data_IF_089027848086
#
_entry.id   IF_089027848086
#
_cell.length_a   1.000
_cell.length_b   1.000
_cell.length_c   1.000
_cell.angle_alpha   90.00
_cell.angle_beta   90.00
_cell.angle_gamma   90.00
#
_symmetry.space_group_name_H-M   'P 1'
#
loop_
_entity.id
_entity.type
_entity.pdbx_description
1 polymer ?
#
# COMPACT_ATOMS: atom_id res chain seq x y z
N UNK A 1 -12.32 -7.52 15.36
CA UNK A 1 -11.26 -8.43 14.66
C UNK A 1 -10.69 -9.71 15.35
N UNK A 2 -11.14 -10.70 14.53
CA UNK A 2 -11.49 -11.88 15.69
C UNK A 2 -9.77 -12.63 16.29
N UNK A 3 -10.09 -13.26 17.23
CA UNK A 3 -8.43 -13.44 17.54
C UNK A 3 -8.16 -15.14 16.81
N UNK A 4 -8.48 -14.85 15.51
CA UNK A 4 -8.08 -16.29 14.54
C UNK A 4 -6.74 -16.20 14.66
N UNK A 5 -5.99 -15.08 14.54
CA UNK A 5 -4.23 -15.25 14.05
C UNK A 5 -3.60 -15.83 15.30
N UNK A 6 -3.35 -15.68 16.24
CA UNK A 6 -2.72 -16.07 16.78
C UNK A 6 -2.14 -17.51 17.31
N UNK A 7 -2.55 -18.40 16.52
CA UNK A 7 -1.33 -19.97 16.50
C UNK A 7 -0.62 -19.54 14.67
N UNK A 8 0.84 -20.22 15.17
CA UNK A 8 1.69 -20.13 14.58
C UNK A 8 1.05 -20.77 13.08
N UNK A 9 0.42 -21.90 13.27
CA UNK A 9 -0.63 -23.00 11.72
C UNK A 9 -0.99 -21.72 11.16
N UNK A 10 -1.70 -20.75 11.66
CA UNK A 10 -2.36 -19.51 10.67
C UNK A 10 -1.63 -18.92 10.11
N UNK A 11 -0.57 -18.18 10.93
CA UNK A 11 0.85 -17.72 10.02
C UNK A 11 1.09 -18.10 9.27
N UNK A 12 1.68 -19.64 9.39
CA UNK A 12 2.03 -20.31 8.07
C UNK A 12 1.16 -20.69 6.85
N UNK A 13 -0.15 -21.13 7.16
CA UNK A 13 -0.87 -20.79 6.27
C UNK A 13 -1.00 -19.75 5.26
N UNK A 14 -1.59 -18.18 6.18
CA UNK A 14 -1.36 -17.10 5.53
C UNK A 14 0.02 -16.80 4.43
N UNK A 15 1.11 -17.53 5.00
CA UNK A 15 2.34 -16.88 4.11
C UNK A 15 2.18 -18.22 3.14
N UNK A 16 1.55 -19.18 3.17
CA UNK A 16 1.61 -19.93 2.04
C UNK A 16 0.41 -19.36 0.59
N UNK A 17 -0.37 -18.52 1.13
CA UNK A 17 -1.36 -17.84 0.41
C UNK A 17 -0.81 -16.80 0.30
N UNK A 18 0.71 -16.36 0.76
CA UNK A 18 1.05 -15.18 0.01
C UNK A 18 0.50 -13.60 0.87
N UNK A 19 0.06 -14.12 1.89
CA UNK A 19 -0.36 -12.86 2.52
C UNK A 19 1.40 -12.32 3.69
N UNK A 20 1.28 -11.53 3.38
CA UNK A 20 2.49 -9.98 3.87
C UNK A 20 2.21 -10.34 5.40
N UNK A 21 3.25 -10.48 6.30
CA UNK A 21 3.50 -9.47 7.40
C UNK A 21 4.23 -8.32 7.62
N UNK A 22 4.21 -7.74 8.41
CA UNK A 22 4.92 -5.90 8.26
C UNK A 22 5.92 -6.39 8.14
N UNK A 23 7.09 -7.09 8.29
CA UNK A 23 8.55 -6.93 7.55
C UNK A 23 8.31 -7.01 5.93
N UNK A 24 7.81 -8.01 5.61
CA UNK A 24 6.86 -8.34 4.30
C UNK A 24 6.29 -7.37 3.29
N UNK A 25 5.54 -6.55 3.97
CA UNK A 25 4.87 -5.38 3.40
C UNK A 25 5.95 -4.62 3.66
N UNK A 26 6.66 -4.05 4.05
CA UNK A 26 7.65 -2.82 4.34
C UNK A 26 8.88 -2.93 3.34
N UNK A 27 9.01 -4.26 2.87
CA UNK A 27 10.19 -4.94 2.07
C UNK A 27 9.45 -4.67 0.77
N UNK A 28 8.63 -4.75 0.17
CA UNK A 28 7.87 -4.90 -1.13
C UNK A 28 7.42 -3.49 -1.03
N UNK A 29 7.08 -2.39 -0.12
CA UNK A 29 6.78 -1.31 -0.21
C UNK A 29 8.22 -0.44 -0.84
N UNK A 30 9.53 -0.52 0.09
CA UNK A 30 10.53 -0.41 0.04
C UNK A 30 10.75 -0.35 -1.97
N UNK A 31 10.50 -1.68 -2.52
CA UNK A 31 11.04 -1.53 -3.52
C UNK A 31 10.13 -0.87 -4.85
N UNK A 32 9.19 -0.06 -4.31
CA UNK A 32 8.20 0.78 -5.04
C UNK A 32 8.83 1.83 -4.96
N UNK A 33 9.70 2.73 -3.76
CA UNK A 33 11.14 3.54 -3.68
C UNK A 33 11.79 3.32 -4.18
N UNK A 34 12.62 2.28 -4.23
CA UNK A 34 13.72 1.87 -5.29
C UNK A 34 13.54 2.21 -6.65
N UNK A 35 12.36 1.78 -7.26
CA UNK A 35 11.75 2.01 -8.66
C UNK A 35 11.50 3.73 -8.76
N UNK A 36 10.53 4.71 -7.74
CA UNK A 36 10.80 5.96 -7.13
C UNK A 36 12.86 6.81 -7.65
N UNK A 37 13.49 6.06 -6.44
CA UNK A 37 14.94 6.46 -6.51
C UNK A 37 15.53 6.82 -8.24
N UNK A 38 15.45 5.50 -9.30
CA UNK A 38 15.82 5.08 -10.32
C UNK A 38 15.12 6.41 -11.28
N UNK A 39 13.80 6.21 -11.00
CA UNK A 39 13.48 7.39 -12.06
C UNK A 39 13.82 8.71 -11.41
N UNK A 40 13.80 9.67 -10.55
CA UNK A 40 14.23 10.31 -9.64
C UNK A 40 15.63 10.67 -10.74
N UNK A 41 16.51 9.89 -11.27
CA UNK A 41 17.51 10.47 -11.74
C UNK A 41 17.51 11.24 -12.91
N UNK A 42 15.94 11.17 -13.74
CA UNK A 42 15.73 11.89 -15.23
C UNK A 42 14.50 12.67 -14.86
N UNK A 43 13.62 12.48 -13.81
CA UNK A 43 12.31 12.71 -14.06
C UNK A 43 12.16 13.56 -12.75
N UNK A 44 12.01 15.08 -12.41
CA UNK A 44 11.72 16.03 -11.36
C UNK A 44 10.99 15.16 -10.35
N UNK A 45 11.31 14.96 -8.91
CA UNK A 45 10.74 14.74 -7.89
C UNK A 45 9.22 15.19 -8.01
N UNK A 46 9.04 16.59 -8.06
CA UNK A 46 7.47 17.22 -8.03
C UNK A 46 6.59 16.31 -9.00
N UNK A 47 7.45 15.81 -10.45
CA UNK A 47 6.27 15.19 -10.90
C UNK A 47 6.03 13.51 -10.98
N UNK A 48 7.22 13.32 -10.54
CA UNK A 48 7.44 12.01 -10.52
C UNK A 48 6.26 11.46 -9.06
N UNK A 49 6.40 12.05 -8.05
CA UNK A 49 5.31 11.52 -6.51
C UNK A 49 3.94 11.92 -6.76
N UNK A 50 3.51 12.75 -8.16
CA UNK A 50 2.22 12.79 -8.83
C UNK A 50 1.94 11.43 -9.81
N UNK A 51 3.04 11.02 -10.83
CA UNK A 51 2.73 9.74 -10.94
C UNK A 51 2.88 8.23 -10.53
N UNK A 52 3.45 8.49 -9.24
CA UNK A 52 3.57 7.26 -7.95
C UNK A 52 1.89 7.52 -7.51
N UNK A 53 1.23 8.69 -7.10
CA UNK A 53 -0.15 8.53 -6.75
C UNK A 53 -1.18 8.31 -7.67
N UNK A 54 -0.70 8.19 -9.18
CA UNK A 54 -1.51 8.28 -10.10
C UNK A 54 -2.10 6.76 -10.43
N UNK A 55 -0.65 6.19 -10.00
CA UNK A 55 0.22 4.32 -10.09
C UNK A 55 -0.47 3.92 -9.08
N UNK A 56 -0.60 3.91 -8.25
CA UNK A 56 -1.21 3.80 -6.87
C UNK A 56 -3.09 3.61 -7.17
N UNK A 57 -3.71 4.70 -7.20
CA UNK A 57 -4.80 5.15 -7.81
C UNK A 57 -5.25 4.02 -8.58
N UNK A 58 -4.51 3.92 -9.79
CA UNK A 58 -4.60 2.81 -10.73
C UNK A 58 -5.11 1.18 -10.36
N UNK A 59 -3.58 0.82 -9.65
CA UNK A 59 -3.59 -0.73 -8.82
C UNK A 59 -5.08 -0.84 -7.90
N UNK A 60 -5.55 0.32 -7.18
CA UNK A 60 -6.03 0.17 -5.88
C UNK A 60 -7.68 -0.06 -7.15
N UNK A 61 -7.55 0.76 -7.63
CA UNK A 61 -9.00 0.57 -8.84
C UNK A 61 -9.41 -0.91 -9.23
N UNK A 62 -7.97 -1.11 -9.73
CA UNK A 62 -7.84 -2.81 -10.17
C UNK A 62 -8.46 -3.85 -9.00
N UNK A 63 -7.60 -3.85 -7.99
CA UNK A 63 -7.69 -4.63 -6.86
C UNK A 63 -9.61 -5.13 -6.17
N UNK A 64 -10.31 -3.24 -6.11
CA UNK A 64 -11.56 -3.20 -5.87
C UNK A 64 -12.36 -3.53 -6.90
N UNK A 65 -12.05 -3.27 -8.38
CA UNK A 65 -12.82 -4.08 -8.72
C UNK A 65 -12.96 -5.30 -9.72
N UNK A 66 -11.75 -5.77 -9.74
CA UNK A 66 -11.51 -7.13 -10.02
C UNK A 66 -11.06 -8.03 -9.47
N UNK A 67 -10.49 -8.07 -7.91
CA UNK A 67 -10.15 -8.75 -7.07
C UNK A 67 -11.21 -9.15 -5.70
N UNK A 68 -11.77 -7.79 -5.24
CA UNK A 68 -12.76 -7.71 -4.58
C UNK A 68 -13.72 -7.82 -5.03
N UNK A 69 -14.08 -7.52 -6.03
CA UNK A 69 -15.33 -7.38 -6.58
C UNK A 69 -16.32 -6.31 -5.91
N UNK A 70 -16.15 -5.37 -5.20
CA UNK A 70 -16.75 -4.38 -4.68
C UNK A 70 -17.76 -3.37 -5.52
N UNK A 71 -18.94 -3.33 -5.16
CA UNK A 71 -20.26 -2.85 -5.67
C UNK A 71 -20.21 -1.99 -5.81
N UNK A 72 -20.29 -1.10 -4.23
CA UNK A 72 -20.47 0.59 -3.69
C UNK A 72 -18.80 0.58 -3.64
N UNK A 73 -18.26 1.84 -4.51
CA UNK A 73 -16.61 2.23 -4.52
C UNK A 73 -16.95 3.22 -3.89
N UNK A 74 -17.72 3.67 -3.59
CA UNK A 74 -17.46 5.49 -2.84
C UNK A 74 -16.83 4.57 -1.60
N UNK A 75 -17.59 4.09 -0.77
CA UNK A 75 -16.89 3.89 0.29
C UNK A 75 -15.81 3.19 0.79
N UNK A 76 -14.96 2.47 -0.47
CA UNK A 76 -13.95 2.00 -0.56
C UNK A 76 -12.87 3.34 -0.79
N UNK A 77 -13.45 3.91 -2.01
CA UNK A 77 -12.40 5.39 -2.33
C UNK A 77 -12.03 6.00 -0.34
N UNK A 78 -13.30 6.47 0.06
CA UNK A 78 -12.81 7.23 1.45
C UNK A 78 -12.19 6.13 2.12
N UNK A 79 -12.72 5.18 2.44
CA UNK A 79 -11.41 4.34 3.62
C UNK A 79 -10.06 4.34 3.24
N UNK A 80 -9.92 4.28 1.37
CA UNK A 80 -8.58 4.51 0.97
C UNK A 80 -8.14 5.91 1.13
N UNK A 81 -8.80 6.98 1.04
CA UNK A 81 -8.09 8.03 1.25
C UNK A 81 -7.94 8.73 2.34
N UNK A 82 -8.42 8.09 3.69
CA UNK A 82 -8.04 8.12 5.29
C UNK A 82 -6.91 7.07 5.02
N UNK A 83 -6.85 6.58 4.47
CA UNK A 83 -5.77 5.52 5.39
C UNK A 83 -4.67 6.35 5.22
N UNK A 84 -4.87 6.97 3.40
CA UNK A 84 -3.76 7.45 2.68
C UNK A 84 -2.95 8.49 3.48
N UNK A 85 -4.19 9.44 3.94
CA UNK A 85 -3.52 10.63 4.71
C UNK A 85 -3.63 10.33 6.53
N UNK A 86 -3.92 9.42 6.22
CA UNK A 86 -3.11 8.49 7.79
C UNK A 86 -1.45 8.74 7.69
N UNK A 87 -1.26 7.58 6.93
CA UNK A 87 -0.11 6.92 6.62
C UNK A 87 0.88 8.65 6.20
N UNK A 88 0.66 9.09 5.31
CA UNK A 88 0.97 10.49 5.09
C UNK A 88 1.53 11.27 5.96
N UNK A 89 0.12 11.75 6.93
CA UNK A 89 0.20 12.16 7.82
C UNK A 89 1.41 12.17 8.98
N UNK A 90 1.60 10.43 9.26
CA UNK A 90 2.47 9.82 9.99
C UNK A 90 3.84 10.10 9.52
N UNK A 91 4.23 9.74 8.53
CA UNK A 91 5.67 10.44 8.00
C UNK A 91 5.86 11.72 8.15
N UNK A 92 4.63 12.80 7.54
CA UNK A 92 5.45 14.23 8.14
C UNK A 92 6.15 14.22 9.25
N UNK A 93 5.21 13.47 10.44
CA UNK A 93 5.66 13.80 11.48
C UNK A 93 6.82 13.50 12.20
N UNK A 94 7.42 12.26 11.40
CA UNK A 94 8.52 11.54 11.48
C UNK A 94 10.09 12.32 11.38
N UNK A 95 10.71 12.94 12.05
CA UNK A 95 11.82 13.90 11.92
C UNK A 95 12.97 13.43 11.52
N UNK A 96 13.03 12.27 10.91
CA UNK A 96 14.14 11.30 10.20
C UNK A 96 13.87 11.40 8.95
N UNK A 97 12.70 11.53 8.26
CA UNK A 97 12.65 11.69 6.70
C UNK A 97 13.08 13.50 5.96
#
# INVERSE_FOLDING_TARGET
>A
MTDEFNNRAGRRAARAEGALDDAAFLKVADAFIDVANRQNQKVQATELHMAFLFAAARYNAHVAKNVLEIEEHEPFVEGMLKAYAEMLRNHLADPSI
#
